data_IF_082775178586
#
_entry.id   IF_082775178586
#
_cell.length_a   1.000
_cell.length_b   1.000
_cell.length_c   1.000
_cell.angle_alpha   90.00
_cell.angle_beta   90.00
_cell.angle_gamma   90.00
#
_symmetry.space_group_name_H-M   'P 1'
#
loop_
_entity.id
_entity.type
_entity.pdbx_description
1 polymer ?
#
# COMPACT_ATOMS: atom_id res chain seq x y z
N UNK A 1 25.31 24.44 -40.85
CA UNK A 1 26.16 23.66 -41.85
C UNK A 1 25.46 22.37 -41.85
N UNK A 2 24.65 22.14 -42.86
CA UNK A 2 24.07 20.82 -43.61
C UNK A 2 24.30 19.75 -43.62
N UNK A 3 24.14 18.80 -42.84
CA UNK A 3 24.30 17.25 -43.45
C UNK A 3 23.40 16.50 -42.59
N UNK A 4 22.52 15.56 -43.66
CA UNK A 4 21.91 14.85 -44.15
C UNK A 4 21.90 13.34 -43.41
N UNK A 5 19.88 14.09 -43.82
CA UNK A 5 19.58 12.35 -43.36
C UNK A 5 19.68 11.13 -44.05
N UNK A 6 19.67 9.86 -43.05
CA UNK A 6 19.97 8.53 -44.14
C UNK A 6 18.40 7.42 -43.03
N UNK A 7 17.40 8.21 -44.03
CA UNK A 7 16.51 6.60 -44.36
C UNK A 7 16.80 4.95 -44.49
N UNK A 8 16.37 4.37 -43.77
CA UNK A 8 16.41 3.03 -44.57
C UNK A 8 15.99 2.33 -43.59
N UNK A 9 14.66 1.03 -44.63
CA UNK A 9 12.87 1.13 -44.48
C UNK A 9 13.49 -0.53 -44.45
N UNK A 10 13.00 -1.34 -43.80
CA UNK A 10 11.91 -2.27 -43.69
C UNK A 10 12.21 -3.68 -44.19
N UNK A 11 11.62 -4.71 -43.81
CA UNK A 11 10.90 -4.92 -43.16
C UNK A 11 10.96 -6.81 -42.55
N UNK A 12 10.72 -7.77 -41.81
CA UNK A 12 10.53 -9.02 -41.60
C UNK A 12 9.19 -8.93 -40.61
N UNK A 13 8.05 -9.58 -41.44
CA UNK A 13 7.41 -10.07 -40.37
C UNK A 13 7.61 -11.41 -40.35
N UNK A 14 7.05 -12.24 -38.94
CA UNK A 14 7.49 -13.95 -38.61
C UNK A 14 5.75 -13.67 -38.48
N UNK A 15 5.26 -14.74 -38.63
CA UNK A 15 4.46 -15.42 -38.28
C UNK A 15 4.00 -17.00 -37.97
N UNK A 16 2.92 -16.66 -37.22
CA UNK A 16 2.31 -18.17 -36.46
C UNK A 16 2.73 -19.34 -35.19
N UNK A 17 1.81 -18.40 -33.93
CA UNK A 17 0.92 -20.48 -34.28
C UNK A 17 -0.16 -20.11 -33.36
N UNK A 18 -1.01 -20.50 -33.56
CA UNK A 18 -2.42 -20.66 -32.82
C UNK A 18 -2.62 -22.08 -32.33
N UNK A 19 -2.51 -21.91 -30.71
CA UNK A 19 -2.53 -23.18 -29.46
C UNK A 19 -3.98 -22.96 -29.32
N UNK A 20 -5.31 -23.60 -29.90
CA UNK A 20 -6.36 -23.97 -29.39
C UNK A 20 -6.39 -25.41 -28.50
N UNK A 21 -6.06 -25.59 -27.04
CA UNK A 21 -6.68 -26.25 -26.71
C UNK A 21 -7.83 -26.90 -25.77
N UNK A 22 -8.83 -27.38 -26.53
CA UNK A 22 -10.52 -27.70 -26.48
C UNK A 22 -10.19 -28.93 -25.28
N UNK A 23 -10.76 -29.04 -24.31
CA UNK A 23 -10.96 -29.81 -23.35
C UNK A 23 -12.72 -29.98 -22.64
N UNK A 24 -13.02 -30.47 -23.14
CA UNK A 24 -14.52 -31.47 -23.08
C UNK A 24 -14.77 -32.24 -22.85
N UNK A 25 -15.76 -32.17 -21.62
CA UNK A 25 -15.93 -33.64 -21.07
C UNK A 25 -16.61 -32.97 -19.73
N UNK A 26 -17.77 -33.12 -19.91
CA UNK A 26 -19.04 -33.90 -19.96
C UNK A 26 -19.59 -34.45 -18.49
N UNK A 27 -20.56 -33.86 -17.88
CA UNK A 27 -22.07 -34.47 -17.12
C UNK A 27 -21.55 -35.63 -16.57
N UNK A 28 -21.84 -35.64 -14.99
CA UNK A 28 -23.10 -36.43 -14.60
C UNK A 28 -23.67 -36.02 -13.75
N UNK A 29 -25.22 -35.51 -13.93
CA UNK A 29 -25.90 -35.65 -13.27
C UNK A 29 -26.40 -36.93 -12.35
N UNK A 30 -26.44 -36.66 -11.13
CA UNK A 30 -27.19 -37.77 -10.37
C UNK A 30 -28.03 -37.18 -9.43
N UNK A 31 -29.53 -37.49 -9.79
CA UNK A 31 -30.51 -37.56 -8.98
C UNK A 31 -30.33 -39.08 -8.77
N UNK A 32 -30.71 -38.99 -7.24
CA UNK A 32 -31.74 -40.42 -6.55
C UNK A 32 -32.16 -39.82 -5.06
N UNK A 33 -33.65 -40.01 -5.49
CA UNK A 33 -34.78 -39.73 -4.86
C UNK A 33 -34.40 -40.87 -3.72
N UNK A 34 -34.29 -41.40 -2.25
CA UNK A 34 -35.88 -42.35 -1.65
C UNK A 34 -35.03 -42.74 -0.34
N UNK A 35 -35.25 -41.87 0.76
CA UNK A 35 -35.83 -42.49 1.79
C UNK A 35 -35.41 -44.07 2.51
N UNK A 36 -35.29 -43.93 3.81
CA UNK A 36 -35.00 -44.82 4.53
C UNK A 36 -34.61 -44.32 6.60
N UNK A 37 -35.34 -43.69 7.12
CA UNK A 37 -35.58 -43.63 8.56
C UNK A 37 -35.89 -44.89 9.66
N UNK A 38 -35.56 -45.13 10.63
CA UNK A 38 -35.99 -44.67 11.81
C UNK A 38 -34.72 -44.28 12.56
N UNK A 39 -34.52 -43.46 13.34
CA UNK A 39 -34.56 -43.20 14.83
C UNK A 39 -33.69 -44.05 15.86
N UNK A 40 -32.48 -43.32 15.58
CA UNK A 40 -31.96 -42.97 17.29
C UNK A 40 -31.59 -41.76 17.57
N UNK A 41 -32.30 -42.11 19.27
CA UNK A 41 -32.49 -40.68 19.88
C UNK A 41 -31.08 -39.97 20.22
N UNK A 42 -30.34 -38.88 19.92
CA UNK A 42 -29.70 -38.35 20.25
C UNK A 42 -29.66 -37.47 20.98
N UNK A 43 -29.73 -36.56 22.34
CA UNK A 43 -29.86 -35.14 22.17
C UNK A 43 -29.08 -34.43 21.42
N UNK A 44 -29.84 -32.73 21.38
CA UNK A 44 -29.11 -31.54 21.19
C UNK A 44 -28.18 -31.04 22.00
N UNK A 45 -27.16 -31.99 21.39
CA UNK A 45 -25.51 -30.98 22.15
C UNK A 45 -25.85 -29.84 21.20
N UNK A 46 -26.22 -28.54 21.14
CA UNK A 46 -25.94 -27.68 20.36
C UNK A 46 -24.09 -27.18 20.98
N UNK A 47 -23.72 -27.88 19.94
CA UNK A 47 -22.52 -27.44 19.61
C UNK A 47 -22.49 -25.96 18.69
N UNK A 48 -22.28 -24.87 19.13
CA UNK A 48 -22.15 -23.74 18.46
C UNK A 48 -20.93 -24.38 16.93
N UNK A 49 -21.74 -24.03 15.97
CA UNK A 49 -20.68 -23.76 14.91
C UNK A 49 -19.91 -22.67 15.08
N UNK A 50 -18.12 -23.27 14.96
CA UNK A 50 -17.50 -22.52 14.90
C UNK A 50 -17.57 -21.16 14.13
N UNK A 51 -18.24 -20.17 15.16
CA UNK A 51 -18.09 -18.90 14.40
C UNK A 51 -16.96 -18.76 13.64
N UNK A 52 -17.41 -18.35 11.96
CA UNK A 52 -16.34 -18.14 11.31
C UNK A 52 -15.62 -16.87 11.89
N UNK A 53 -14.38 -17.14 12.87
CA UNK A 53 -13.78 -15.91 13.06
C UNK A 53 -13.32 -15.47 11.63
N UNK A 54 -13.99 -14.41 11.83
CA UNK A 54 -13.89 -13.29 10.40
C UNK A 54 -12.26 -12.78 11.02
N UNK A 55 -11.52 -13.03 10.79
CA UNK A 55 -9.89 -12.82 11.00
C UNK A 55 -10.05 -11.58 11.30
N UNK A 56 -9.77 -10.80 12.15
CA UNK A 56 -9.71 -9.42 12.67
C UNK A 56 -7.94 -9.46 11.67
N UNK A 57 -8.68 -8.23 10.87
CA UNK A 57 -7.43 -8.07 9.72
C UNK A 57 -6.07 -7.39 10.37
N UNK A 58 -4.73 -8.62 11.15
CA UNK A 58 -3.92 -8.33 12.38
C UNK A 58 -3.22 -6.85 11.22
N UNK A 59 -3.84 -5.97 12.10
CA UNK A 59 -2.89 -4.47 11.85
C UNK A 59 -1.60 -4.78 12.62
N UNK A 60 -0.40 -4.55 11.84
CA UNK A 60 0.99 -5.01 12.34
C UNK A 60 1.64 -3.32 12.73
N UNK A 61 1.99 -3.05 13.42
CA UNK A 61 2.57 -1.60 13.63
C UNK A 61 4.41 -2.09 13.13
N UNK A 62 4.71 -0.57 12.32
CA UNK A 62 5.76 -0.80 11.97
C UNK A 62 6.92 0.64 11.43
N UNK A 63 8.08 1.04 11.58
CA UNK A 63 8.05 2.20 11.24
C UNK A 63 7.91 2.68 10.03
N UNK A 64 7.82 3.80 9.77
CA UNK A 64 7.26 4.75 8.42
C UNK A 64 9.10 4.42 7.66
N UNK A 65 9.91 4.12 7.79
CA UNK A 65 11.38 3.71 7.25
C UNK A 65 10.90 2.62 6.56
N UNK A 66 10.33 1.66 7.18
CA UNK A 66 10.43 0.17 7.33
C UNK A 66 9.45 -1.06 5.96
N UNK A 67 8.41 0.83 5.89
CA UNK A 67 7.31 0.29 5.13
C UNK A 67 8.36 -0.30 3.59
N UNK A 68 7.24 -1.03 2.81
CA UNK A 68 8.01 -1.63 1.76
C UNK A 68 6.92 -1.70 0.43
N UNK A 69 7.55 -1.50 -0.90
CA UNK A 69 6.39 -1.91 -2.03
C UNK A 69 5.62 -3.05 -1.91
N UNK A 70 3.75 -2.44 -1.99
CA UNK A 70 3.16 -3.55 -1.58
C UNK A 70 2.70 -3.49 -0.62
N UNK A 71 3.13 -2.96 0.30
CA UNK A 71 2.27 -2.92 1.95
C UNK A 71 1.37 -1.58 1.94
N UNK A 72 0.23 -1.91 2.45
CA UNK A 72 -0.87 -1.69 2.45
C UNK A 72 -1.37 -1.00 3.78
N UNK A 73 -1.69 0.30 4.04
CA UNK A 73 -1.44 1.10 5.72
C UNK A 73 -2.75 1.33 5.88
N UNK A 74 -3.21 1.52 7.14
CA UNK A 74 -4.44 2.51 7.74
C UNK A 74 -3.82 3.50 8.68
N UNK A 75 -3.89 4.76 8.37
CA UNK A 75 -3.37 5.80 8.77
C UNK A 75 -4.61 5.91 10.48
N UNK A 76 -3.76 5.20 10.84
CA UNK A 76 -4.92 5.52 12.66
C UNK A 76 -3.84 5.87 13.40
N UNK A 77 -3.94 7.18 14.17
CA UNK A 77 -4.43 7.63 15.11
C UNK A 77 -2.40 8.19 15.02
N UNK A 78 -2.06 9.48 15.12
CA UNK A 78 -0.79 10.49 15.16
C UNK A 78 -0.62 10.15 16.91
N UNK A 79 -1.94 9.51 17.56
CA UNK A 79 -1.84 9.58 18.82
C UNK A 79 -1.22 8.24 19.64
N UNK A 80 -0.65 7.49 18.90
CA UNK A 80 -0.26 6.24 19.46
C UNK A 80 1.35 6.35 20.08
N UNK A 81 1.50 6.52 21.16
CA UNK A 81 2.82 6.94 21.60
C UNK A 81 3.88 5.71 21.27
N UNK A 82 5.16 5.70 21.20
CA UNK A 82 6.23 4.81 20.15
C UNK A 82 6.44 3.47 21.69
N UNK A 83 5.45 3.51 22.55
CA UNK A 83 5.60 2.23 23.50
C UNK A 83 4.03 1.64 23.48
N UNK A 84 4.45 0.36 22.88
CA UNK A 84 2.22 -0.32 23.11
C UNK A 84 2.28 -1.25 24.16
N UNK A 85 3.29 -1.06 25.25
CA UNK A 85 2.80 -1.63 26.60
C UNK A 85 2.69 -0.27 27.58
N UNK A 86 2.32 0.89 27.08
CA UNK A 86 1.80 1.81 28.33
C UNK A 86 0.32 1.91 27.95
N UNK A 87 -0.96 1.19 27.58
CA UNK A 87 -2.00 0.78 27.53
C UNK A 87 -2.31 0.02 28.80
N UNK A 88 -2.09 0.16 30.47
CA UNK A 88 -3.36 0.09 31.21
C UNK A 88 -3.13 0.85 32.32
N UNK A 89 -4.59 1.15 31.93
CA UNK A 89 -4.69 1.93 33.09
C UNK A 89 -5.30 3.70 33.18
N UNK A 90 -6.32 4.05 33.94
CA UNK A 90 -6.74 5.75 33.71
C UNK A 90 -6.57 6.49 35.29
N UNK A 91 -6.27 7.65 35.53
CA UNK A 91 -5.85 8.30 36.80
C UNK A 91 -4.52 8.19 37.05
N UNK A 92 -3.73 9.53 36.96
CA UNK A 92 -2.82 10.06 38.12
C UNK A 92 -2.85 11.69 37.41
N UNK A 93 -2.95 12.69 38.01
CA UNK A 93 -2.42 13.87 38.18
C UNK A 93 -0.64 14.00 38.09
N UNK A 94 -0.50 15.21 37.11
CA UNK A 94 0.93 15.99 37.32
C UNK A 94 2.22 15.46 38.01
N UNK A 95 3.14 15.39 37.11
CA UNK A 95 4.28 15.31 37.18
C UNK A 95 5.20 15.49 35.90
N UNK A 96 6.07 16.61 36.17
CA UNK A 96 7.13 16.96 34.67
C UNK A 96 7.86 15.74 34.22
N UNK A 97 7.43 15.53 32.55
CA UNK A 97 8.28 15.37 31.70
C UNK A 97 9.70 15.63 31.57
N UNK A 98 10.59 14.66 32.30
CA UNK A 98 12.27 14.37 31.88
C UNK A 98 12.07 14.41 30.43
N UNK A 99 13.27 14.76 29.73
CA UNK A 99 13.91 14.26 28.38
C UNK A 99 13.99 12.84 28.15
N UNK A 100 13.22 11.65 27.60
CA UNK A 100 13.15 10.67 26.91
C UNK A 100 14.08 10.45 26.05
N UNK A 101 15.83 9.73 26.21
CA UNK A 101 16.11 9.77 24.97
C UNK A 101 15.42 8.86 24.09
N UNK A 102 15.32 8.38 22.76
CA UNK A 102 15.07 7.63 21.97
C UNK A 102 13.35 7.41 21.34
N UNK A 103 13.23 8.69 20.97
CA UNK A 103 11.92 8.38 19.94
C UNK A 103 12.20 8.33 18.53
N UNK A 104 11.32 7.39 18.05
CA UNK A 104 11.24 6.82 16.95
C UNK A 104 11.52 7.98 15.63
N UNK A 105 12.38 7.80 14.98
CA UNK A 105 12.78 9.02 13.74
C UNK A 105 11.64 9.38 12.31
N UNK A 106 11.04 10.43 12.58
CA UNK A 106 9.79 10.38 11.68
C UNK A 106 10.16 10.95 10.41
N UNK A 107 9.76 10.39 9.34
CA UNK A 107 9.10 10.86 7.89
C UNK A 107 8.53 11.96 7.51
N UNK A 108 8.64 12.76 6.75
CA UNK A 108 7.60 13.57 6.32
C UNK A 108 6.44 12.84 5.51
N UNK A 109 5.52 12.85 5.49
CA UNK A 109 4.03 12.81 4.56
C UNK A 109 4.01 14.43 3.74
N UNK A 110 4.09 14.12 2.63
CA UNK A 110 3.46 15.39 1.69
C UNK A 110 1.93 15.24 1.67
N UNK A 111 1.23 16.46 1.98
CA UNK A 111 0.08 16.62 2.46
C UNK A 111 -0.25 17.32 0.65
N UNK A 112 -0.52 16.89 -0.26
CA UNK A 112 -1.39 16.76 -1.41
C UNK A 112 -2.86 17.33 -1.57
N UNK A 113 -2.57 18.37 -0.52
CA UNK A 113 -4.20 18.82 0.15
C UNK A 113 -4.16 20.17 1.08
N UNK A 114 -3.58 21.53 0.81
CA UNK A 114 -4.08 22.88 0.91
C UNK A 114 -3.53 23.16 2.34
N UNK A 115 -2.34 23.20 3.02
CA UNK A 115 -2.29 23.90 4.06
C UNK A 115 -0.42 23.20 4.02
N UNK A 116 0.69 23.57 3.86
CA UNK A 116 1.59 23.56 3.89
C UNK A 116 2.61 23.72 5.45
N UNK A 117 1.60 22.08 5.90
CA UNK A 117 2.26 21.19 7.14
C UNK A 117 2.56 20.02 6.87
N UNK A 118 3.62 19.94 6.43
CA UNK A 118 4.25 18.30 6.06
C UNK A 118 4.47 17.81 8.10
N UNK A 119 3.63 16.66 8.09
CA UNK A 119 3.44 16.24 9.19
C UNK A 119 4.88 15.29 9.04
N UNK A 120 5.40 15.04 10.40
CA UNK A 120 6.05 13.79 10.51
C UNK A 120 5.30 12.38 11.30
N UNK A 121 5.75 11.23 10.64
CA UNK A 121 4.99 10.05 10.88
C UNK A 121 6.33 9.35 11.21
N UNK A 122 6.09 8.66 12.15
CA UNK A 122 6.96 8.00 12.91
C UNK A 122 6.74 6.43 12.75
N UNK A 123 5.85 5.80 12.77
CA UNK A 123 5.03 4.90 12.57
C UNK A 123 3.95 4.47 11.48
N UNK A 124 4.04 3.39 10.67
CA UNK A 124 2.72 2.97 10.39
C UNK A 124 1.69 1.66 10.72
N UNK A 125 0.15 1.88 10.55
CA UNK A 125 -0.25 0.13 10.40
C UNK A 125 -0.48 -0.54 8.79
N UNK A 126 0.16 -1.23 9.44
CA UNK A 126 0.36 -2.02 7.57
C UNK A 126 -1.13 -3.28 7.99
N UNK A 127 -1.27 -3.32 6.83
CA UNK A 127 -2.90 -4.43 6.89
C UNK A 127 -2.72 -5.39 5.53
N UNK A 128 -3.30 -6.37 5.97
CA UNK A 128 -3.37 -7.25 4.52
C UNK A 128 -4.39 -5.89 3.20
N UNK A 129 -3.66 -5.98 1.77
CA UNK A 129 -3.86 -5.31 1.00
C UNK A 129 -5.76 -5.46 0.73
N UNK A 130 -6.29 -6.49 0.49
CA UNK A 130 -7.68 -7.42 1.08
C UNK A 130 -8.43 -6.91 1.52
N UNK A 131 -8.07 -6.34 3.01
CA UNK A 131 -8.71 -5.41 3.74
C UNK A 131 -8.54 -4.01 3.43
N UNK A 132 -9.98 -3.20 3.81
CA UNK A 132 -9.87 -1.60 4.02
C UNK A 132 -8.75 -0.90 4.36
N UNK A 133 -7.85 -0.14 3.39
CA UNK A 133 -6.83 0.36 3.68
C UNK A 133 -7.16 2.14 2.81
N UNK A 134 -6.02 2.54 3.43
CA UNK A 134 -6.19 4.64 3.22
C UNK A 134 -4.95 4.78 1.82
N UNK A 135 -3.53 3.54 2.01
CA UNK A 135 -2.61 4.03 1.15
C UNK A 135 -2.18 2.51 1.07
N UNK A 136 -1.28 2.50 -0.17
CA UNK A 136 -0.34 1.47 -0.89
C UNK A 136 0.77 2.04 -1.11
N UNK A 137 2.22 1.23 -0.76
CA UNK A 137 2.97 1.54 -1.10
C UNK A 137 3.20 1.09 -2.64
N UNK A 138 3.82 2.13 -4.06
CA UNK A 138 4.30 1.49 -4.99
C UNK A 138 5.53 1.51 -5.36
N UNK A 139 6.04 2.32 -4.95
CA UNK A 139 7.67 2.46 -5.55
C UNK A 139 8.39 2.88 -4.03
N UNK A 140 9.83 2.95 -4.16
CA UNK A 140 10.48 3.25 -2.85
C UNK A 140 12.14 3.80 -4.39
N UNK A 141 12.33 4.83 -4.02
CA UNK A 141 13.67 5.61 -4.45
C UNK A 141 14.64 5.81 -3.88
N UNK A 142 15.96 6.12 -3.78
CA UNK A 142 16.94 6.78 -3.28
C UNK A 142 17.29 7.57 -3.68
N UNK A 143 17.28 8.69 -2.85
CA UNK A 143 17.75 10.35 -2.66
C UNK A 143 19.42 10.11 -2.96
N UNK A 144 19.91 10.71 -4.54
CA UNK A 144 21.44 10.41 -4.76
C UNK A 144 22.09 12.07 -3.93
N UNK A 145 21.65 12.46 -3.35
CA UNK A 145 22.31 13.61 -3.18
C UNK A 145 22.83 13.73 -1.66
N UNK A 146 24.63 14.09 -2.01
CA UNK A 146 25.07 13.87 -0.80
C UNK A 146 24.95 14.61 0.70
N UNK A 147 24.53 15.53 0.57
CA UNK A 147 23.89 16.66 1.31
C UNK A 147 22.04 16.36 1.37
N UNK A 148 21.58 17.21 2.37
CA UNK A 148 20.07 16.63 2.78
C UNK A 148 19.37 18.00 1.58
N UNK A 149 18.73 17.80 0.74
CA UNK A 149 18.44 18.64 -0.01
C UNK A 149 17.12 19.80 0.32
N UNK A 150 17.40 20.60 -0.33
CA UNK A 150 16.51 21.95 -0.25
C UNK A 150 14.74 21.17 -0.57
N UNK A 151 13.91 22.17 -0.60
CA UNK A 151 12.48 21.83 -0.43
C UNK A 151 12.95 21.70 -2.21
N UNK A 152 13.23 22.55 -3.09
CA UNK A 152 12.91 22.32 -4.56
C UNK A 152 13.69 21.45 -4.81
N UNK A 153 15.05 20.82 -4.56
CA UNK A 153 15.50 19.47 -5.30
C UNK A 153 14.80 18.02 -4.67
N UNK A 154 14.11 18.34 -3.20
CA UNK A 154 13.47 17.18 -2.42
C UNK A 154 12.61 16.91 -3.58
N UNK A 155 11.27 18.13 -3.84
CA UNK A 155 10.26 17.78 -4.55
C UNK A 155 10.92 17.11 -6.35
N UNK A 156 11.77 17.64 -7.00
CA UNK A 156 12.34 16.75 -7.89
C UNK A 156 12.54 15.12 -8.19
N UNK A 157 13.18 14.91 -6.84
CA UNK A 157 13.57 13.99 -5.84
C UNK A 157 11.74 13.32 -6.28
N UNK A 158 11.05 13.54 -5.32
CA UNK A 158 10.07 12.73 -5.11
C UNK A 158 8.89 12.66 -6.62
N UNK A 159 9.58 13.70 -7.51
CA UNK A 159 8.74 13.36 -8.87
C UNK A 159 9.31 12.74 -9.75
N UNK A 160 10.63 12.57 -9.64
CA UNK A 160 11.33 11.80 -10.54
C UNK A 160 10.99 10.22 -10.36
N UNK A 161 11.14 9.83 -8.83
CA UNK A 161 11.05 8.47 -8.35
C UNK A 161 9.39 8.27 -8.65
N UNK A 162 8.24 8.71 -8.07
CA UNK A 162 7.33 8.26 -7.91
C UNK A 162 6.63 8.36 -9.08
N UNK A 163 6.12 9.73 -10.02
CA UNK A 163 5.83 9.48 -11.17
C UNK A 163 6.10 8.71 -12.18
N UNK A 164 7.64 8.52 -12.42
CA UNK A 164 8.16 7.30 -13.40
C UNK A 164 7.50 5.97 -13.04
N UNK A 165 7.54 6.05 -11.39
CA UNK A 165 7.07 4.30 -11.02
C UNK A 165 5.98 3.63 -11.33
N UNK A 166 4.81 4.87 -10.90
CA UNK A 166 3.58 4.80 -11.13
C UNK A 166 2.87 3.60 -11.72
N UNK A 167 3.07 3.93 -13.16
CA UNK A 167 2.96 2.89 -15.04
C UNK A 167 3.13 1.64 -14.72
N UNK A 168 4.33 1.45 -14.56
CA UNK A 168 4.49 -0.36 -13.93
C UNK A 168 4.23 -0.41 -13.28
N UNK A 169 3.79 -0.03 -11.54
CA UNK A 169 3.32 -0.59 -10.70
C UNK A 169 1.90 -1.04 -10.73
N UNK A 170 1.20 0.25 -11.68
CA UNK A 170 -0.71 0.16 -11.86
C UNK A 170 -1.15 -0.25 -13.20
N UNK A 171 -0.01 -0.20 -14.10
CA UNK A 171 -0.55 -0.60 -15.62
C UNK A 171 -1.52 0.69 -16.48
N UNK A 172 -1.71 2.01 -15.42
CA UNK A 172 -2.03 3.07 -16.37
C UNK A 172 -1.15 4.13 -15.79
N UNK A 173 -1.38 5.31 -16.49
CA UNK A 173 -0.21 6.50 -16.26
C UNK A 173 -1.16 6.76 -14.94
N UNK A 174 0.03 7.90 -14.59
CA UNK A 174 -1.05 9.12 -13.39
C UNK A 174 -1.93 9.68 -13.90
N UNK A 175 -1.73 10.08 -15.08
CA UNK A 175 -2.84 11.34 -15.53
C UNK A 175 -4.07 10.60 -15.55
N UNK A 176 -4.10 9.23 -16.34
CA UNK A 176 -5.58 8.87 -16.14
C UNK A 176 -5.75 8.41 -15.35
N UNK A 177 -5.14 7.58 -14.07
CA UNK A 177 -5.67 7.32 -13.38
C UNK A 177 -6.56 8.87 -12.03
N UNK A 178 -5.66 9.50 -12.01
CA UNK A 178 -6.02 11.16 -11.29
C UNK A 178 -7.26 11.54 -12.45
N UNK A 179 -7.33 11.62 -13.50
CA UNK A 179 -8.36 12.74 -14.12
C UNK A 179 -9.99 11.56 -14.29
N UNK A 180 -9.64 9.86 -14.11
CA UNK A 180 -10.78 9.17 -13.79
C UNK A 180 -11.21 9.22 -12.56
N UNK A 181 -10.57 9.75 -11.18
CA UNK A 181 -10.99 9.93 -9.95
C UNK A 181 -10.90 8.56 -9.31
N UNK A 182 -9.60 8.04 -9.68
CA UNK A 182 -9.49 7.05 -9.13
C UNK A 182 -8.20 7.09 -7.94
N UNK A 183 -7.08 7.33 -8.36
CA UNK A 183 -5.61 7.80 -7.67
C UNK A 183 -5.66 8.88 -7.74
N UNK A 184 -4.81 9.02 -6.21
CA UNK A 184 -3.79 10.60 -6.19
C UNK A 184 -2.17 9.73 -5.65
N UNK A 185 -1.21 10.30 -5.54
CA UNK A 185 -0.17 10.33 -5.28
C UNK A 185 0.59 10.99 -4.16
N UNK A 186 1.09 10.68 -2.91
CA UNK A 186 1.79 10.99 -1.48
C UNK A 186 3.23 10.60 -1.23
N UNK A 187 3.75 11.04 -0.69
CA UNK A 187 4.81 10.65 -0.47
C UNK A 187 5.42 10.68 0.73
N UNK A 188 5.98 9.42 1.49
CA UNK A 188 6.77 9.68 2.79
C UNK A 188 8.49 10.46 2.37
N UNK A 189 9.02 11.16 2.57
CA UNK A 189 10.84 11.43 2.66
C UNK A 189 11.38 11.86 3.71
N UNK A 190 12.79 11.57 3.49
CA UNK A 190 13.47 11.56 4.49
C UNK A 190 13.63 13.54 5.30
N UNK A 191 13.63 13.66 6.51
CA UNK A 191 13.80 14.67 7.52
C UNK A 191 15.30 14.56 7.45
N UNK A 192 15.69 16.12 7.57
CA UNK A 192 16.94 16.45 8.15
C UNK A 192 17.44 15.18 9.51
N UNK A 193 16.75 14.97 10.33
CA UNK A 193 16.70 14.17 11.62
C UNK A 193 17.12 12.61 11.27
N UNK A 194 16.37 12.14 10.47
CA UNK A 194 16.44 11.06 9.43
C UNK A 194 17.69 10.56 8.85
N UNK A 195 17.94 11.59 7.93
CA UNK A 195 18.81 11.45 6.51
C UNK A 195 20.45 11.94 7.74
N UNK A 196 20.56 12.14 9.18
CA UNK A 196 21.48 11.98 9.92
C UNK A 196 22.15 10.75 10.21
N UNK A 197 21.00 9.71 9.89
CA UNK A 197 21.12 8.24 10.46
C UNK A 197 20.85 7.61 9.37
N UNK A 198 21.12 8.33 7.95
CA UNK A 198 21.43 7.17 6.57
C UNK A 198 20.14 7.36 6.20
N UNK A 199 19.03 7.62 6.23
CA UNK A 199 17.80 7.71 5.42
C UNK A 199 18.23 8.27 4.34
N UNK A 200 17.52 7.83 3.24
CA UNK A 200 17.75 8.20 1.68
C UNK A 200 16.33 7.81 1.07
N UNK A 201 15.24 7.27 1.60
CA UNK A 201 15.05 6.99 0.76
C UNK A 201 13.22 7.87 0.66
N UNK A 202 12.80 7.77 -0.86
CA UNK A 202 11.55 8.38 -0.69
C UNK A 202 10.18 7.05 -0.92
N UNK A 203 9.23 6.90 -0.02
CA UNK A 203 8.45 5.60 -0.37
C UNK A 203 7.42 6.29 -1.43
N UNK A 204 6.77 6.28 -1.90
CA UNK A 204 5.73 6.58 -3.02
C UNK A 204 4.64 6.15 -2.65
N UNK A 205 3.45 6.96 -2.06
CA UNK A 205 2.16 6.04 -1.95
C UNK A 205 0.98 6.53 -2.59
N UNK A 206 0.20 5.69 -2.87
CA UNK A 206 -0.84 5.69 -3.75
C UNK A 206 -2.49 5.72 -2.98
N UNK A 207 -3.53 6.76 -2.69
CA UNK A 207 -4.54 6.97 -1.94
C UNK A 207 -5.54 7.54 -2.91
N UNK A 208 -7.02 6.93 -2.60
CA UNK A 208 -8.25 7.21 -3.60
C UNK A 208 -8.30 8.91 -3.51
N UNK A 209 -8.33 9.50 -4.73
CA UNK A 209 -8.48 10.92 -4.90
C UNK A 209 -9.77 11.82 -3.81
N UNK A 210 -10.65 10.90 -3.49
CA UNK A 210 -11.87 11.53 -2.80
C UNK A 210 -11.59 10.82 -1.56
N UNK A 211 -10.08 10.59 -1.05
CA UNK A 211 -9.74 10.02 0.93
C UNK A 211 -10.55 8.49 1.24
N UNK A 212 -11.51 8.10 0.25
CA UNK A 212 -12.33 6.56 0.65
C UNK A 212 -11.12 5.79 0.56
N UNK A 213 -11.54 4.70 1.69
CA UNK A 213 -10.88 3.58 1.58
C UNK A 213 -10.47 2.92 0.20
N UNK A 214 -9.28 2.34 -0.04
CA UNK A 214 -9.06 1.47 -0.95
C UNK A 214 -9.32 -0.20 -0.36
N UNK A 215 -9.38 -0.88 -1.41
CA UNK A 215 -10.04 -2.45 -1.50
C UNK A 215 -9.22 -3.08 -2.39
N UNK A 216 -8.05 -3.99 -2.05
CA UNK A 216 -7.50 -4.96 -2.93
C UNK A 216 -6.16 -3.98 -3.43
N UNK A 217 -5.27 -4.42 -3.91
CA UNK A 217 -3.63 -4.04 -4.13
C UNK A 217 -3.93 -2.99 -5.24
N UNK A 218 -4.06 -1.99 -5.68
CA UNK A 218 -3.67 -1.45 -6.74
C UNK A 218 -2.60 -2.22 -7.94
N UNK A 219 -1.74 -2.81 -7.79
CA UNK A 219 -1.24 -3.53 -8.49
C UNK A 219 -1.63 -4.52 -9.85
N UNK A 220 -1.12 -3.49 -11.08
CA UNK A 220 -1.82 -4.15 -12.11
C UNK A 220 -3.65 -4.14 -12.11
N UNK A 221 -3.88 -2.84 -11.85
CA UNK A 221 -5.20 -2.49 -11.39
C UNK A 221 -5.66 -2.25 -12.48
N UNK A 222 -5.86 -2.89 -13.88
CA UNK A 222 -6.37 -3.20 -15.22
C UNK A 222 -7.77 -3.17 -15.17
N UNK A 223 -8.74 -2.77 -15.18
CA UNK A 223 -10.26 -3.11 -15.51
C UNK A 223 -10.34 -4.74 -15.90
#
# INVERSE_FOLDING_TARGET
>A
MRKTLTTLAVPAALLMSLGVAACQGSTASDTATAAGTPSTSAAPSTTPLPEEAVATPSARTVSAMDIKVGDCLIYGDNSVPANPSATADASASGAPAAPSEGAPSSATADASGGERSGGTVASASLVDCAAPHLYEVYAEGAISADAFPDDELMEQYVSDICYNAFETYVGTSYEDAYSQGRYAVTSLRPTQTTWEQGDRTVSCLLTSVDGSELTGSARGAED
#
